data_IF_583286432372
#
_entry.id   IF_583286432372
#
_cell.length_a   1.000
_cell.length_b   1.000
_cell.length_c   1.000
_cell.angle_alpha   90.00
_cell.angle_beta   90.00
_cell.angle_gamma   90.00
#
_symmetry.space_group_name_H-M   'P 1'
#
loop_
_entity.id
_entity.type
_entity.pdbx_description
1 polymer ?
#
# COMPACT_ATOMS: atom_id res chain seq x y z
N UNK A 1 -10.00 0.32 -2.89
CA UNK A 1 -9.11 1.55 -2.71
C UNK A 1 -8.14 1.75 -1.58
N UNK A 2 -7.15 2.34 -2.40
CA UNK A 2 -5.56 2.79 -1.44
C UNK A 2 -5.36 4.08 -1.79
N UNK A 3 -4.36 4.78 -0.75
CA UNK A 3 -3.66 5.64 -1.12
C UNK A 3 -2.38 5.57 -0.25
N UNK A 4 -0.99 5.54 -1.36
CA UNK A 4 0.37 5.54 -0.79
C UNK A 4 0.75 6.87 -0.53
N UNK A 5 1.66 7.44 0.82
CA UNK A 5 2.12 8.11 0.55
C UNK A 5 3.94 7.59 1.34
N UNK A 6 5.01 8.52 1.20
CA UNK A 6 5.90 8.87 2.63
C UNK A 6 6.16 9.22 3.85
N UNK A 7 6.85 8.44 4.38
CA UNK A 7 6.93 9.17 5.67
C UNK A 7 6.65 10.84 5.92
N UNK A 8 7.20 11.14 5.17
CA UNK A 8 7.50 12.50 5.03
C UNK A 8 6.29 13.28 4.69
N UNK A 9 4.80 12.57 4.33
CA UNK A 9 3.15 13.12 3.82
C UNK A 9 3.46 13.11 2.23
N UNK A 10 4.73 13.14 1.54
CA UNK A 10 4.24 13.02 -0.15
C UNK A 10 3.64 11.67 -0.56
N UNK A 11 2.74 11.91 -1.31
CA UNK A 11 1.71 11.20 -1.67
C UNK A 11 2.52 10.46 -2.98
N UNK A 12 2.27 9.21 -3.10
CA UNK A 12 3.20 8.33 -4.75
C UNK A 12 2.11 7.65 -5.24
N UNK A 13 0.90 7.73 -4.59
CA UNK A 13 -0.17 6.44 -5.36
C UNK A 13 -1.52 6.94 -4.76
N UNK A 14 -2.24 6.56 -5.38
CA UNK A 14 -4.18 7.45 -4.93
C UNK A 14 -5.07 6.73 -5.91
N UNK A 15 -5.77 5.40 -5.09
CA UNK A 15 -6.46 5.00 -6.22
C UNK A 15 -8.05 5.81 -6.10
N UNK A 16 -7.92 6.63 -5.21
CA UNK A 16 -8.94 7.29 -4.74
C UNK A 16 -9.44 8.60 -6.33
N UNK A 17 -8.28 8.84 -6.92
CA UNK A 17 -8.21 9.86 -7.96
C UNK A 17 -8.21 8.91 -9.35
N UNK A 18 -8.33 7.74 -9.08
CA UNK A 18 -9.02 6.90 -10.53
C UNK A 18 -9.91 6.65 -10.12
N UNK A 19 -10.99 6.26 -11.29
CA UNK A 19 -12.51 6.34 -11.63
C UNK A 19 -13.25 4.88 -10.36
N UNK A 20 -12.01 3.85 -10.35
CA UNK A 20 -12.24 2.49 -9.64
C UNK A 20 -11.26 1.96 -8.76
N UNK A 21 -11.50 1.06 -7.90
CA UNK A 21 -10.90 0.35 -7.18
C UNK A 21 -9.79 -0.29 -8.08
N UNK A 22 -8.67 -0.67 -6.99
CA UNK A 22 -7.70 -1.67 -8.08
C UNK A 22 -8.07 -3.36 -7.93
N UNK A 23 -7.84 -3.76 -8.81
CA UNK A 23 -7.75 -5.56 -8.55
C UNK A 23 -6.13 -5.88 -8.03
N UNK A 24 -6.09 -6.43 -7.39
CA UNK A 24 -4.79 -6.92 -7.05
C UNK A 24 -4.68 -8.13 -6.41
N UNK A 25 -3.79 -8.66 -6.82
CA UNK A 25 -2.98 -10.22 -6.32
C UNK A 25 -1.91 -9.93 -5.27
N UNK A 26 -2.84 -10.76 -4.24
CA UNK A 26 -1.74 -10.79 -3.09
C UNK A 26 -0.14 -11.46 -3.03
N UNK A 27 0.13 -12.15 -4.59
CA UNK A 27 1.66 -12.46 -4.56
C UNK A 27 2.10 -11.31 -5.09
N UNK A 28 1.67 -10.45 -5.79
CA UNK A 28 2.21 -9.23 -6.39
C UNK A 28 2.10 -7.95 -5.36
N UNK A 29 1.82 -8.28 -4.70
CA UNK A 29 2.01 -7.09 -3.65
C UNK A 29 3.18 -7.00 -2.25
N UNK A 30 3.60 -5.58 -2.26
CA UNK A 30 5.01 -5.94 -1.38
C UNK A 30 4.78 -6.78 0.06
N UNK A 31 5.47 -7.11 0.48
CA UNK A 31 5.16 -8.44 1.53
C UNK A 31 4.54 -7.30 3.03
N UNK A 32 4.81 -5.89 3.31
CA UNK A 32 3.92 -5.23 4.22
C UNK A 32 2.33 -4.98 3.93
N UNK A 33 1.73 -5.34 2.69
CA UNK A 33 0.44 -5.20 2.27
C UNK A 33 -0.01 -6.93 2.37
N UNK A 34 0.92 -8.04 2.13
CA UNK A 34 0.38 -9.19 2.23
C UNK A 34 0.02 -9.68 3.63
N UNK A 35 0.89 -9.10 4.18
CA UNK A 35 0.76 -9.58 6.17
C UNK A 35 -0.86 -8.46 6.54
N UNK A 36 -0.69 -7.49 6.05
CA UNK A 36 -2.10 -6.14 6.37
C UNK A 36 -3.54 -6.98 5.96
N UNK A 37 -3.63 -7.39 4.46
CA UNK A 37 -4.48 -7.70 3.89
C UNK A 37 -4.99 -8.94 4.66
N UNK A 38 -3.86 -9.87 4.68
CA UNK A 38 -4.48 -11.45 5.09
C UNK A 38 -5.03 -11.06 6.56
N UNK A 39 -5.22 -9.86 7.45
CA UNK A 39 -5.66 -9.83 8.54
C UNK A 39 -7.28 -8.83 8.43
N UNK A 40 -7.20 -8.16 7.65
CA UNK A 40 -8.37 -7.09 7.17
C UNK A 40 -9.30 -8.42 6.78
N UNK A 41 -10.67 -7.51 7.06
CA UNK A 41 -12.06 -7.73 6.65
C UNK A 41 -12.69 -6.79 5.47
N UNK A 42 -13.67 -7.56 4.85
CA UNK A 42 -13.99 -6.71 3.75
C UNK A 42 -15.17 -5.36 4.76
N UNK A 43 -14.84 -4.56 4.10
CA UNK A 43 -15.30 -2.83 4.75
C UNK A 43 -14.35 -2.42 5.69
N UNK A 44 -13.49 -3.19 5.88
CA UNK A 44 -12.17 -2.30 6.66
C UNK A 44 -11.62 -1.85 6.18
N UNK A 45 -11.04 -0.52 6.89
CA UNK A 45 -10.04 0.85 6.56
C UNK A 45 -8.81 0.66 7.32
N UNK A 46 -7.97 0.61 6.67
CA UNK A 46 -6.57 0.41 7.90
C UNK A 46 -5.61 1.82 7.54
N UNK A 47 -4.93 2.42 8.09
CA UNK A 47 -3.20 2.60 8.23
C UNK A 47 -2.40 1.90 8.61
N UNK A 48 -1.31 1.72 7.58
CA UNK A 48 -0.47 0.71 7.41
C UNK A 48 0.70 1.55 7.43
N UNK A 49 1.76 1.68 8.54
CA UNK A 49 3.02 1.80 8.66
C UNK A 49 4.06 0.87 8.00
N UNK A 50 4.63 0.60 6.68
CA UNK A 50 5.82 -0.44 6.42
C UNK A 50 6.98 -0.10 6.80
N UNK A 51 8.19 -0.90 7.15
CA UNK A 51 9.58 -0.11 7.06
C UNK A 51 9.89 -0.75 5.83
N UNK A 52 11.11 0.35 5.20
CA UNK A 52 11.59 -0.06 4.19
C UNK A 52 12.02 -1.82 3.86
N UNK A 53 12.27 -2.34 4.76
CA UNK A 53 12.58 -4.22 4.76
C UNK A 53 11.45 -4.55 4.62
N UNK A 54 9.86 -4.79 4.34
CA UNK A 54 8.33 -5.40 4.04
C UNK A 54 8.44 -4.32 3.04
N UNK A 55 8.85 -3.26 2.42
CA UNK A 55 8.20 -2.40 1.23
C UNK A 55 9.23 -3.11 -0.18
N UNK A 56 9.99 -1.75 -0.62
CA UNK A 56 10.96 -2.04 -1.30
C UNK A 56 12.52 -2.04 -1.28
N UNK A 57 12.83 -1.87 -0.09
CA UNK A 57 14.03 -2.30 0.59
C UNK A 57 15.08 -1.01 0.10
N UNK A 58 16.09 -1.55 -0.48
CA UNK A 58 17.15 -0.80 -1.02
C UNK A 58 16.77 -0.52 -2.72
N UNK A 59 15.69 -0.80 -3.31
CA UNK A 59 15.30 -0.21 -4.05
C UNK A 59 14.39 1.04 -4.67
N UNK A 60 14.70 2.09 -5.21
CA UNK A 60 13.95 3.25 -5.92
C UNK A 60 13.00 2.89 -6.79
N UNK A 61 12.14 3.29 -6.61
CA UNK A 61 10.96 2.86 -7.30
C UNK A 61 10.20 4.29 -7.72
N UNK A 62 9.99 4.29 -9.08
CA UNK A 62 9.28 6.05 -9.04
C UNK A 62 10.15 6.72 -8.56
N UNK A 63 8.96 7.57 -7.61
CA UNK A 63 8.85 8.43 -6.83
C UNK A 63 9.26 8.22 -5.82
N UNK A 64 9.76 6.86 -5.26
CA UNK A 64 9.92 6.26 -4.21
C UNK A 64 11.68 5.92 -3.83
N UNK A 65 12.16 6.81 -3.25
CA UNK A 65 13.65 6.56 -2.68
C UNK A 65 13.31 5.46 -1.99
N UNK A 66 14.98 4.89 -2.44
CA UNK A 66 15.85 3.68 -1.93
C UNK A 66 15.07 3.51 0.06
N UNK A 67 15.18 2.87 0.66
CA UNK A 67 15.31 3.15 2.25
C UNK A 67 13.93 3.79 2.81
N UNK A 68 12.76 3.41 2.03
CA UNK A 68 11.65 4.74 2.99
C UNK A 68 10.76 3.77 3.03
N UNK A 69 10.64 4.58 4.47
CA UNK A 69 8.78 4.17 5.21
C UNK A 69 8.00 5.10 4.91
N UNK A 70 6.85 3.49 4.34
CA UNK A 70 5.71 3.64 3.90
C UNK A 70 4.67 3.70 4.29
N UNK A 71 3.58 4.40 4.13
CA UNK A 71 2.08 5.21 4.84
C UNK A 71 1.33 4.67 3.36
N UNK A 72 0.14 3.72 3.90
CA UNK A 72 -0.67 3.32 3.05
C UNK A 72 -1.93 3.34 4.09
N UNK A 73 -2.88 4.21 3.11
CA UNK A 73 -4.71 4.03 4.16
C UNK A 73 -5.00 3.21 2.56
N UNK A 74 -5.82 1.99 3.24
CA UNK A 74 -5.75 0.97 2.54
C UNK A 74 -7.70 0.81 2.85
N UNK A 75 -8.47 0.71 2.32
CA UNK A 75 -9.85 0.07 2.12
C UNK A 75 -10.35 -0.99 1.51
N UNK A 76 -10.32 -2.28 2.11
CA UNK A 76 -10.71 -3.59 1.61
C UNK A 76 -12.49 -3.68 0.83
N UNK A 77 -12.82 -3.41 -0.30
CA UNK A 77 -13.61 -3.75 -0.71
C UNK A 77 -14.19 -5.03 -1.15
N UNK A 78 -13.49 -5.64 -1.61
CA UNK A 78 -13.93 -7.41 -1.80
C UNK A 78 -12.72 -8.44 -1.85
N UNK A 79 -12.94 -9.42 -1.78
CA UNK A 79 -12.01 -10.61 -2.03
C UNK A 79 -12.75 -11.48 -2.94
N UNK A 80 -11.44 -11.75 -4.17
CA UNK A 80 -12.06 -12.80 -5.24
C UNK A 80 -11.88 -14.09 -4.47
#
# INVERSE_FOLDING_TARGET
HYKGSLIDGREFDNSYERSCPDALRLSDVIEGWQVALQKMHVGDKWIIYIPYTMGYGNKSVDSIPAYSTLVFEVKLLGVA
#
